data_IF_601622121144
#
_entry.id   IF_601622121144
#
_cell.length_a   1.000
_cell.length_b   1.000
_cell.length_c   1.000
_cell.angle_alpha   90.00
_cell.angle_beta   90.00
_cell.angle_gamma   90.00
#
_symmetry.space_group_name_H-M   'P 1'
#
loop_
_entity.id
_entity.type
_entity.pdbx_description
1 polymer ?
#
# COMPACT_ATOMS: atom_id res chain seq x y z
N UNK A 1 13.18 38.19 6.47
CA UNK A 1 13.26 36.79 6.11
C UNK A 1 11.82 36.13 6.23
N UNK A 2 11.13 36.20 4.97
CA UNK A 2 9.63 35.80 4.80
C UNK A 2 10.01 34.01 5.07
N UNK A 3 9.67 33.63 6.27
CA UNK A 3 9.30 32.07 6.59
C UNK A 3 7.89 31.60 5.90
N UNK A 4 7.91 30.46 4.79
CA UNK A 4 6.75 30.37 3.76
C UNK A 4 6.23 28.81 5.16
N UNK A 5 5.51 29.15 5.19
CA UNK A 5 5.02 27.40 6.02
C UNK A 5 3.89 26.50 5.42
N UNK A 6 4.79 25.93 5.04
CA UNK A 6 3.85 24.77 4.11
C UNK A 6 2.94 24.30 4.86
N UNK A 7 1.54 24.17 4.88
CA UNK A 7 -0.10 23.81 5.95
C UNK A 7 -0.33 22.92 4.94
N UNK A 8 -0.15 21.56 5.20
CA UNK A 8 -1.08 20.55 4.55
C UNK A 8 -2.20 19.32 4.67
N UNK A 9 -3.57 18.97 4.75
CA UNK A 9 -4.16 18.29 5.89
C UNK A 9 -3.56 16.86 4.64
N UNK A 10 -2.84 16.02 6.31
CA UNK A 10 -2.61 15.16 5.81
C UNK A 10 -3.57 13.72 6.33
N UNK A 11 -3.91 12.65 6.13
CA UNK A 11 -5.04 11.43 6.35
C UNK A 11 -3.95 11.17 8.31
N UNK A 12 -5.09 11.04 8.85
CA UNK A 12 -4.92 10.39 9.90
C UNK A 12 -5.94 9.22 10.46
N UNK A 13 -5.38 8.03 11.01
CA UNK A 13 -6.51 6.94 11.80
C UNK A 13 -5.81 7.09 12.89
N UNK A 14 -7.09 7.18 13.56
CA UNK A 14 -7.18 6.37 14.96
C UNK A 14 -7.79 5.21 15.40
N UNK A 15 -7.38 4.48 16.57
CA UNK A 15 -7.78 2.78 16.66
C UNK A 15 -9.14 3.11 17.65
N UNK A 16 -9.80 2.40 17.46
CA UNK A 16 -11.47 2.77 18.04
C UNK A 16 -12.18 1.25 18.84
N UNK A 17 -11.28 0.51 18.67
CA UNK A 17 -11.79 -0.81 19.66
C UNK A 17 -11.34 -2.45 18.53
N UNK A 18 -11.85 -3.13 19.13
CA UNK A 18 -11.02 -4.78 18.40
C UNK A 18 -12.23 -5.18 17.98
N UNK A 19 -12.62 -6.19 17.14
CA UNK A 19 -13.98 -7.18 16.59
C UNK A 19 -12.91 -8.15 15.66
N UNK A 20 -13.99 -9.18 15.58
CA UNK A 20 -14.04 -10.28 14.84
C UNK A 20 -14.84 -10.29 13.60
N UNK A 21 -13.95 -10.43 12.26
CA UNK A 21 -14.61 -10.73 11.12
C UNK A 21 -13.92 -11.74 10.13
N UNK A 22 -14.36 -11.97 9.12
CA UNK A 22 -13.47 -13.08 8.32
C UNK A 22 -12.44 -12.31 7.05
N UNK A 23 -11.33 -12.24 7.21
CA UNK A 23 -10.66 -11.81 6.17
C UNK A 23 -10.39 -12.58 5.42
N UNK A 24 -10.37 -11.32 3.89
CA UNK A 24 -10.72 -12.32 2.18
C UNK A 24 -9.31 -12.64 2.04
N UNK A 25 -7.83 -12.00 2.76
CA UNK A 25 -6.42 -12.17 2.36
C UNK A 25 -6.38 -13.26 3.23
N UNK A 26 -6.30 -13.31 4.35
CA UNK A 26 -5.89 -14.22 5.51
C UNK A 26 -7.02 -15.49 5.23
N UNK A 27 -7.98 -15.35 4.56
CA UNK A 27 -9.32 -16.42 4.28
C UNK A 27 -9.21 -17.09 5.64
N UNK A 28 -9.64 -16.90 6.76
CA UNK A 28 -10.10 -17.19 7.92
C UNK A 28 -10.66 -15.92 8.64
N UNK A 29 -11.42 -16.45 10.07
CA UNK A 29 -11.89 -15.24 10.97
C UNK A 29 -10.31 -15.32 11.83
N UNK A 30 -9.80 -13.43 11.85
CA UNK A 30 -9.41 -13.10 12.54
C UNK A 30 -9.56 -11.55 13.50
N UNK A 31 -9.06 -11.23 14.04
CA UNK A 31 -8.96 -10.08 14.79
C UNK A 31 -8.78 -8.88 13.91
N UNK A 32 -9.43 -7.60 13.71
CA UNK A 32 -9.49 -6.65 13.57
C UNK A 32 -9.44 -5.37 14.58
N UNK A 33 -8.58 -4.55 13.75
CA UNK A 33 -8.71 -2.96 14.72
C UNK A 33 -9.96 -2.10 14.15
N UNK A 34 -10.73 -1.82 14.48
CA UNK A 34 -11.42 -1.00 13.68
C UNK A 34 -10.50 0.79 14.07
N UNK A 35 -10.51 1.69 12.85
CA UNK A 35 -9.78 2.51 12.80
C UNK A 35 -10.35 3.67 12.11
N UNK A 36 -10.83 4.91 12.93
CA UNK A 36 -11.20 5.86 12.14
C UNK A 36 -10.48 6.98 11.51
N UNK A 37 -11.01 6.92 10.20
CA UNK A 37 -9.98 7.77 9.47
C UNK A 37 -10.62 8.99 8.91
N UNK A 38 -9.67 10.33 9.11
CA UNK A 38 -9.91 11.41 9.02
C UNK A 38 -8.88 12.37 8.71
N UNK A 39 -8.90 13.37 8.11
CA UNK A 39 -8.07 14.71 7.87
C UNK A 39 -7.77 15.65 9.23
N UNK A 40 -6.09 15.60 9.53
CA UNK A 40 -5.61 16.82 10.28
C UNK A 40 -4.61 17.69 9.80
N UNK A 41 -4.95 18.69 9.99
CA UNK A 41 -3.43 19.71 9.43
C UNK A 41 -2.36 19.39 10.10
N UNK A 42 -1.30 19.45 9.30
CA UNK A 42 0.03 18.96 9.65
C UNK A 42 0.83 20.36 9.02
N UNK A 43 1.91 20.46 9.52
CA UNK A 43 3.12 21.66 9.46
C UNK A 43 4.02 20.47 9.57
N UNK A 44 5.13 20.63 9.02
CA UNK A 44 6.18 19.79 9.01
C UNK A 44 6.13 17.96 9.85
N UNK A 45 5.01 17.50 9.56
CA UNK A 45 4.91 16.15 10.04
C UNK A 45 4.36 16.24 11.31
N UNK A 46 4.23 17.64 11.99
CA UNK A 46 3.08 17.84 13.54
C UNK A 46 1.49 18.11 13.00
N UNK A 47 0.89 17.38 13.74
CA UNK A 47 -0.31 17.45 13.50
C UNK A 47 -1.06 19.04 14.31
N UNK A 48 -1.56 19.47 13.29
CA UNK A 48 -2.30 20.94 13.99
C UNK A 48 -3.30 20.67 14.19
N UNK A 49 -4.24 20.88 15.02
CA UNK A 49 -4.80 21.08 15.72
C UNK A 49 -6.22 19.03 15.72
N UNK A 50 -7.58 19.44 16.04
CA UNK A 50 -8.02 18.09 15.67
C UNK A 50 -8.22 17.28 14.37
N UNK A 51 -8.29 16.43 14.45
CA UNK A 51 -8.49 15.28 12.79
C UNK A 51 -9.84 15.36 12.87
N UNK A 52 -10.72 15.94 11.37
CA UNK A 52 -11.92 15.18 11.04
C UNK A 52 -12.17 14.16 10.54
N UNK A 53 -12.59 13.19 11.48
CA UNK A 53 -12.91 11.93 10.54
C UNK A 53 -14.18 11.54 9.99
N UNK A 54 -14.15 11.16 8.87
CA UNK A 54 -15.26 10.91 7.64
C UNK A 54 -15.67 9.61 7.47
N UNK A 55 -14.82 8.46 8.15
CA UNK A 55 -15.35 6.96 7.73
C UNK A 55 -14.81 6.53 8.63
N UNK A 56 -15.12 4.98 8.81
CA UNK A 56 -14.62 3.89 9.47
C UNK A 56 -14.08 2.87 8.64
N UNK A 57 -13.06 2.37 9.16
CA UNK A 57 -12.35 0.77 8.16
C UNK A 57 -11.85 -0.29 9.65
N UNK A 58 -11.96 -1.44 9.13
CA UNK A 58 -11.29 -2.61 10.02
C UNK A 58 -9.86 -2.72 9.41
N UNK A 59 -9.02 -3.09 10.19
CA UNK A 59 -7.44 -3.46 9.87
C UNK A 59 -7.53 -4.59 10.35
N UNK A 60 -7.05 -5.78 9.07
CA UNK A 60 -6.81 -7.06 9.94
C UNK A 60 -5.38 -7.19 10.93
N UNK A 61 -5.23 -7.44 12.05
CA UNK A 61 -4.51 -7.80 12.90
C UNK A 61 -2.96 -8.30 12.20
N UNK A 62 -3.49 -9.25 11.34
CA UNK A 62 -2.46 -10.43 11.21
C UNK A 62 -2.16 -9.98 9.21
N UNK A 63 -2.72 -9.35 8.53
CA UNK A 63 -2.20 -9.27 6.88
C UNK A 63 -2.23 -7.70 6.61
N UNK A 64 -2.41 -6.54 7.56
CA UNK A 64 -2.60 -5.56 7.75
C UNK A 64 -3.53 -4.75 7.03
N UNK A 65 -4.44 -5.66 6.15
CA UNK A 65 -5.79 -5.36 5.04
C UNK A 65 -6.59 -4.62 5.40
N UNK A 66 -6.82 -3.11 5.39
CA UNK A 66 -7.94 -2.62 5.90
C UNK A 66 -8.96 -3.23 4.57
N UNK A 67 -10.37 -2.87 5.72
CA UNK A 67 -11.32 -3.59 4.91
C UNK A 67 -12.62 -2.45 5.18
N UNK A 68 -13.71 -2.61 4.31
CA UNK A 68 -14.59 -1.67 4.73
C UNK A 68 -14.94 -2.00 5.92
N UNK A 69 -15.43 -1.42 7.19
CA UNK A 69 -16.12 -1.27 8.59
C UNK A 69 -17.80 -0.93 8.24
N UNK A 70 -18.60 -2.51 8.46
CA UNK A 70 -19.94 -1.52 8.61
C UNK A 70 -20.51 -1.81 9.90
N UNK A 71 -20.74 -1.02 11.00
CA UNK A 71 -21.26 -0.64 12.05
C UNK A 71 -22.35 -1.95 12.73
N UNK A 72 -23.76 -1.74 11.10
CA UNK A 72 -24.62 -3.04 11.30
C UNK A 72 -24.09 -4.09 11.40
N UNK A 73 -23.37 -4.56 11.06
CA UNK A 73 -22.87 -6.00 11.23
C UNK A 73 -22.50 -6.49 12.57
N UNK A 74 -22.07 -5.68 13.45
CA UNK A 74 -21.31 -6.45 14.80
C UNK A 74 -22.43 -5.61 15.86
N UNK A 75 -22.67 -6.39 16.96
CA UNK A 75 -23.26 -6.40 18.24
C UNK A 75 -22.07 -5.17 18.57
N UNK A 76 -20.94 -5.00 19.09
CA UNK A 76 -20.22 -4.36 19.81
C UNK A 76 -19.40 -4.14 19.49
N UNK A 77 -18.53 -3.52 20.31
CA UNK A 77 -16.50 -3.18 20.21
C UNK A 77 -15.68 -3.88 21.42
N UNK A 78 -14.64 -4.48 21.21
CA UNK A 78 -13.87 -4.57 22.79
C UNK A 78 -13.14 -3.45 22.43
N UNK A 79 -12.53 -2.86 23.59
CA UNK A 79 -11.32 -1.71 23.81
C UNK A 79 -10.18 -2.62 23.60
N UNK A 80 -9.68 -3.70 24.46
CA UNK A 80 -8.84 -4.38 24.05
C UNK A 80 -8.89 -5.65 23.26
N UNK A 81 -7.67 -5.96 23.14
CA UNK A 81 -7.02 -7.10 22.36
C UNK A 81 -7.50 -8.42 22.97
N UNK A 82 -7.88 -9.23 22.14
CA UNK A 82 -8.92 -10.69 22.87
C UNK A 82 -8.10 -11.37 21.70
N UNK A 83 -8.56 -12.86 21.78
CA UNK A 83 -8.79 -13.92 20.91
C UNK A 83 -9.88 -14.18 20.37
N UNK A 84 -9.38 -14.52 19.21
CA UNK A 84 -10.36 -14.44 17.92
C UNK A 84 -11.45 -14.86 18.25
N UNK A 85 -11.51 -16.25 18.78
CA UNK A 85 -13.37 -16.79 19.32
C UNK A 85 -13.95 -16.04 20.49
N UNK A 86 -13.34 -15.50 21.18
CA UNK A 86 -13.97 -14.92 22.35
C UNK A 86 -14.46 -13.20 21.46
N UNK A 87 -13.83 -12.85 20.63
CA UNK A 87 -13.90 -11.52 20.12
C UNK A 87 -15.08 -11.95 18.78
N UNK A 88 -15.62 -13.40 18.50
CA UNK A 88 -16.72 -13.57 17.29
C UNK A 88 -17.83 -13.77 18.52
N UNK A 89 -17.37 -14.14 19.77
CA UNK A 89 -19.06 -14.53 20.76
C UNK A 89 -19.51 -13.02 20.98
N UNK A 90 -18.47 -12.30 21.20
CA UNK A 90 -19.01 -11.09 21.77
C UNK A 90 -19.02 -9.80 20.54
N UNK A 91 -18.68 -9.94 19.52
CA UNK A 91 -18.82 -8.92 18.69
C UNK A 91 -19.24 -9.32 17.33
N UNK A 92 -19.18 -10.91 17.01
CA UNK A 92 -20.11 -10.76 15.68
C UNK A 92 -20.42 -12.33 15.55
N UNK A 93 -21.39 -12.97 16.79
CA UNK A 93 -21.75 -14.14 16.98
C UNK A 93 -22.54 -14.91 15.70
N UNK A 94 -22.73 -13.90 14.48
CA UNK A 94 -23.58 -14.74 13.47
C UNK A 94 -22.29 -14.91 12.53
N UNK A 95 -21.29 -14.97 12.74
CA UNK A 95 -20.42 -14.52 11.81
C UNK A 95 -20.29 -15.93 10.85
N UNK A 96 -20.62 -17.18 11.61
CA UNK A 96 -20.42 -18.77 10.56
C UNK A 96 -21.65 -18.14 9.34
N UNK A 97 -22.82 -17.99 10.27
CA UNK A 97 -24.29 -17.72 9.43
C UNK A 97 -23.54 -16.65 7.88
N UNK A 98 -23.19 -15.44 8.42
CA UNK A 98 -23.09 -14.73 7.60
C UNK A 98 -22.16 -15.03 6.67
N UNK A 99 -21.01 -15.79 6.71
CA UNK A 99 -20.04 -15.57 6.07
C UNK A 99 -20.21 -17.34 6.03
N UNK A 100 -21.32 -18.09 5.40
CA UNK A 100 -21.08 -19.10 5.30
C UNK A 100 -20.74 -19.94 3.63
N UNK A 101 -21.38 -19.27 2.95
CA UNK A 101 -21.30 -19.59 1.45
C UNK A 101 -19.63 -19.02 1.23
N UNK A 102 -18.79 -17.99 1.75
CA UNK A 102 -17.24 -18.09 1.90
C UNK A 102 -16.52 -19.28 2.48
N UNK A 103 -17.40 -19.52 3.88
CA UNK A 103 -16.47 -21.02 4.64
C UNK A 103 -16.51 -22.13 3.84
N UNK A 104 -17.69 -21.86 3.21
CA UNK A 104 -17.86 -23.40 2.34
C UNK A 104 -16.81 -23.45 1.49
N UNK A 105 -16.64 -22.21 0.70
CA UNK A 105 -15.58 -22.60 -0.73
C UNK A 105 -13.83 -22.81 0.18
N UNK A 106 -13.99 -22.14 1.16
CA UNK A 106 -12.25 -22.26 1.78
C UNK A 106 -12.30 -23.76 2.43
N UNK A 107 -13.44 -24.21 2.86
CA UNK A 107 -13.31 -25.90 3.05
C UNK A 107 -13.15 -26.60 2.48
N UNK A 108 -14.07 -26.28 1.16
CA UNK A 108 -13.60 -26.77 -0.11
C UNK A 108 -12.11 -26.91 -1.11
N UNK A 109 -11.61 -25.81 -0.61
CA UNK A 109 -10.01 -25.21 -1.41
C UNK A 109 -8.78 -26.35 -0.21
N UNK A 110 -9.37 -26.57 0.85
CA UNK A 110 -8.69 -26.66 1.60
C UNK A 110 -8.12 -28.53 1.43
N UNK A 111 -9.49 -29.11 1.27
CA UNK A 111 -9.50 -30.25 0.55
C UNK A 111 -9.22 -31.06 -0.40
N UNK A 112 -9.79 -30.10 -1.49
CA UNK A 112 -9.23 -29.99 -3.13
C UNK A 112 -9.17 -28.87 -3.34
N UNK A 113 -8.09 -28.13 -3.81
CA UNK A 113 -8.13 -26.81 -4.92
C UNK A 113 -8.36 -27.37 -6.27
N UNK A 114 -8.48 -28.56 -6.79
CA UNK A 114 -8.50 -29.14 -8.25
C UNK A 114 -10.34 -29.25 -8.04
N UNK A 115 -11.37 -29.16 -7.08
CA UNK A 115 -12.48 -29.73 -6.77
C UNK A 115 -13.24 -28.06 -7.08
N UNK A 116 -12.74 -27.51 -7.06
CA UNK A 116 -13.17 -26.08 -7.12
C UNK A 116 -13.66 -25.59 -8.89
N UNK A 117 -15.16 -25.49 -8.87
CA UNK A 117 -16.03 -24.58 -10.30
C UNK A 117 -14.45 -23.71 -10.31
N UNK A 118 -14.53 -23.66 -12.00
CA UNK A 118 -12.97 -23.06 -12.62
C UNK A 118 -13.39 -21.56 -12.54
N UNK A 119 -15.28 -21.37 -12.63
CA UNK A 119 -15.69 -19.81 -12.53
C UNK A 119 -15.18 -19.15 -10.89
N UNK A 120 -15.19 -20.10 -9.78
CA UNK A 120 -15.00 -20.10 -8.81
C UNK A 120 -13.62 -19.74 -8.17
N UNK A 121 -12.66 -20.73 -8.88
CA UNK A 121 -10.93 -20.38 -9.04
C UNK A 121 -11.11 -19.16 -9.29
N UNK A 122 -11.77 -18.52 -10.65
CA UNK A 122 -11.13 -17.47 -11.48
C UNK A 122 -11.30 -16.44 -10.36
N UNK A 123 -12.81 -16.27 -9.70
CA UNK A 123 -12.91 -15.40 -8.98
C UNK A 123 -12.14 -15.27 -7.48
N UNK A 124 -11.77 -16.10 -7.26
CA UNK A 124 -10.42 -15.89 -5.86
C UNK A 124 -9.30 -15.99 -6.44
N UNK A 125 -8.74 -16.02 -7.97
CA UNK A 125 -7.84 -14.91 -8.21
C UNK A 125 -7.90 -13.97 -8.66
N UNK A 126 -8.78 -13.49 -8.69
CA UNK A 126 -9.10 -12.20 -9.56
C UNK A 126 -9.30 -11.18 -8.04
N UNK A 127 -9.74 -11.76 -7.14
CA UNK A 127 -10.16 -10.70 -5.19
C UNK A 127 -8.92 -10.31 -4.90
N UNK A 128 -8.08 -10.70 -4.88
CA UNK A 128 -6.56 -9.94 -4.44
C UNK A 128 -6.25 -8.92 -5.05
N UNK A 129 -6.42 -8.76 -6.38
CA UNK A 129 -5.87 -7.56 -7.36
C UNK A 129 -6.99 -6.33 -6.89
N UNK A 130 -8.41 -7.02 -6.84
CA UNK A 130 -9.43 -5.70 -6.43
C UNK A 130 -9.46 -5.54 -5.39
N UNK A 131 -8.58 -6.50 -4.32
CA UNK A 131 -8.92 -5.83 -2.49
C UNK A 131 -7.75 -5.41 -2.68
N UNK A 132 -6.43 -5.33 -2.91
CA UNK A 132 -5.14 -4.35 -2.76
C UNK A 132 -5.01 -3.32 -3.78
N UNK A 133 -5.95 -3.18 -4.64
CA UNK A 133 -5.89 -1.89 -5.72
C UNK A 133 -6.06 -1.05 -4.88
N UNK A 134 -6.61 -0.74 -3.89
CA UNK A 134 -7.29 1.16 -3.23
C UNK A 134 -5.88 1.11 -2.61
N UNK A 135 -4.90 -0.08 -1.85
CA UNK A 135 -3.48 0.56 -1.31
C UNK A 135 -2.48 0.88 -2.61
N UNK A 136 -2.26 0.51 -3.53
CA UNK A 136 -1.62 0.34 -4.34
C UNK A 136 -1.77 2.11 -5.48
N UNK A 137 -3.29 2.19 -5.13
CA UNK A 137 -3.93 3.70 -5.79
C UNK A 137 -3.37 4.54 -4.75
N UNK A 138 -3.33 4.53 -3.29
CA UNK A 138 -3.24 5.73 -2.44
C UNK A 138 -1.71 5.81 -2.42
N UNK A 139 -0.97 4.80 -2.54
CA UNK A 139 0.39 5.21 -2.29
C UNK A 139 1.09 5.44 -3.35
N UNK A 140 0.40 5.05 -4.59
CA UNK A 140 0.97 6.04 -6.01
C UNK A 140 0.54 7.08 -6.04
N UNK A 141 -0.28 7.54 -5.89
CA UNK A 141 -1.47 8.91 -5.68
C UNK A 141 -0.66 10.08 -4.81
N UNK A 142 0.25 9.72 -4.23
CA UNK A 142 1.05 10.51 -2.84
C UNK A 142 2.30 10.60 -3.68
N UNK A 143 2.83 9.57 -4.76
CA UNK A 143 4.03 9.79 -5.38
C UNK A 143 3.66 10.12 -6.66
N UNK A 144 2.95 10.42 -7.00
CA UNK A 144 2.71 11.15 -8.72
C UNK A 144 3.26 12.71 -8.60
N UNK A 145 5.01 12.63 -8.59
CA UNK A 145 5.02 13.78 -9.75
C UNK A 145 4.25 13.66 -11.28
N UNK A 146 3.56 14.85 -11.64
CA UNK A 146 3.04 14.52 -12.94
C UNK A 146 3.81 13.93 -13.79
N UNK A 147 3.89 13.27 -15.02
CA UNK A 147 4.99 13.40 -15.68
C UNK A 147 5.19 14.48 -16.05
N UNK A 148 4.29 15.42 -16.40
CA UNK A 148 5.12 16.97 -17.07
C UNK A 148 5.71 17.71 -16.07
N UNK A 149 5.51 17.70 -14.33
CA UNK A 149 5.80 18.17 -13.66
C UNK A 149 7.58 17.47 -13.76
N UNK A 150 7.60 16.32 -13.85
CA UNK A 150 8.66 15.54 -13.52
C UNK A 150 9.55 15.75 -15.10
N UNK A 151 8.90 16.02 -15.72
CA UNK A 151 9.84 16.50 -17.52
C UNK A 151 10.21 17.95 -17.25
N UNK A 152 9.01 18.76 -16.99
CA UNK A 152 9.74 20.46 -16.47
C UNK A 152 11.05 20.46 -15.58
N UNK A 153 10.62 19.37 -14.53
CA UNK A 153 12.39 19.35 -13.37
C UNK A 153 13.47 19.05 -14.14
N UNK A 154 13.11 17.57 -14.72
CA UNK A 154 14.44 17.09 -15.59
C UNK A 154 14.71 17.60 -16.96
N UNK A 155 14.11 18.59 -17.52
CA UNK A 155 14.09 19.24 -19.04
C UNK A 155 14.31 20.52 -18.74
N UNK A 156 12.97 21.41 -18.29
CA UNK A 156 13.27 22.61 -18.15
C UNK A 156 14.37 23.01 -17.44
N UNK A 157 14.88 23.16 -15.98
CA UNK A 157 15.95 23.29 -14.92
C UNK A 157 16.97 23.57 -16.04
N UNK A 158 17.41 22.27 -16.72
CA UNK A 158 18.58 22.00 -17.43
C UNK A 158 18.66 22.99 -18.26
N UNK A 159 17.52 23.08 -19.42
CA UNK A 159 17.18 23.96 -20.45
C UNK A 159 17.59 25.26 -20.00
N UNK A 160 16.99 26.27 -19.11
CA UNK A 160 17.09 27.15 -18.76
C UNK A 160 18.27 27.81 -17.97
N UNK A 161 19.04 26.55 -17.47
CA UNK A 161 20.47 26.78 -17.55
C UNK A 161 21.41 26.65 -18.33
N UNK A 162 20.97 26.24 -19.21
CA UNK A 162 22.25 26.03 -20.85
C UNK A 162 21.58 27.47 -21.59
N UNK A 163 20.37 27.91 -21.38
CA UNK A 163 19.81 29.31 -22.00
C UNK A 163 20.96 30.74 -21.52
N UNK A 164 21.32 30.19 -19.93
CA UNK A 164 22.50 31.28 -19.10
C UNK A 164 23.65 31.30 -19.82
N UNK A 165 24.20 29.97 -20.62
CA UNK A 165 25.67 29.97 -20.87
C UNK A 165 25.86 31.14 -21.81
N UNK A 166 25.32 31.52 -22.78
CA UNK A 166 25.62 32.56 -23.85
C UNK A 166 25.59 34.21 -23.31
N UNK A 167 25.07 33.91 -21.97
CA UNK A 167 24.71 35.18 -21.14
C UNK A 167 26.49 35.69 -20.59
N UNK A 168 27.13 34.68 -20.21
CA UNK A 168 28.32 34.17 -19.54
C UNK A 168 29.54 34.62 -20.64
N UNK A 169 29.27 34.14 -21.73
CA UNK A 169 29.89 34.79 -22.54
C UNK A 169 30.22 35.73 -23.52
N UNK A 170 28.82 36.52 -23.25
CA UNK A 170 28.38 37.84 -23.45
C UNK A 170 29.47 38.76 -22.41
N UNK A 171 29.33 38.04 -21.04
CA UNK A 171 30.17 38.86 -19.97
C UNK A 171 31.33 38.75 -19.75
N UNK A 172 31.91 37.71 -20.59
CA UNK A 172 33.33 37.18 -20.82
C UNK A 172 34.19 38.70 -21.78
N UNK A 173 33.02 38.84 -22.61
CA UNK A 173 33.90 39.74 -24.06
C UNK A 173 34.16 41.34 -23.11
N UNK A 174 33.10 41.69 -22.54
CA UNK A 174 33.19 43.17 -21.56
C UNK A 174 34.19 43.08 -20.57
N UNK A 175 35.11 41.99 -20.33
CA UNK A 175 36.19 41.81 -19.78
C UNK A 175 36.00 41.88 -18.35
N UNK A 176 34.70 41.05 -17.64
CA UNK A 176 34.58 40.57 -16.71
C UNK A 176 35.38 39.33 -16.72
N UNK A 177 36.26 38.31 -15.51
CA UNK A 177 36.33 37.30 -15.58
C UNK A 177 35.71 36.52 -14.49
N UNK A 178 34.98 35.92 -15.47
CA UNK A 178 34.09 34.72 -14.81
C UNK A 178 34.36 33.33 -15.26
N UNK A 179 35.30 32.27 -13.92
CA UNK A 179 35.56 31.14 -13.80
C UNK A 179 34.45 29.94 -14.74
N UNK A 180 35.39 29.65 -16.17
CA UNK A 180 33.77 29.04 -17.06
C UNK A 180 33.87 27.70 -16.44
N UNK A 181 34.17 27.00 -15.12
CA UNK A 181 33.93 25.80 -14.97
C UNK A 181 32.54 25.68 -14.01
N UNK A 182 31.72 27.21 -14.00
CA UNK A 182 30.20 27.16 -12.87
C UNK A 182 29.60 26.41 -13.31
N UNK A 183 29.01 26.45 -14.51
CA UNK A 183 27.60 26.29 -15.02
C UNK A 183 27.85 24.84 -15.53
N UNK A 184 28.79 24.08 -15.82
CA UNK A 184 29.20 22.60 -16.34
C UNK A 184 28.91 21.67 -14.94
N UNK A 185 29.22 22.27 -14.13
CA UNK A 185 29.39 21.62 -12.35
C UNK A 185 28.18 21.85 -11.83
N UNK A 186 27.32 23.01 -12.48
CA UNK A 186 25.96 23.12 -11.77
C UNK A 186 24.87 21.68 -12.28
N UNK A 187 25.12 21.67 -14.01
CA UNK A 187 24.22 20.87 -14.38
C UNK A 187 24.32 19.45 -14.22
N UNK A 188 25.86 19.19 -13.86
CA UNK A 188 26.16 17.96 -13.60
C UNK A 188 25.77 17.49 -11.79
N UNK A 189 26.11 18.46 -11.18
CA UNK A 189 25.12 18.23 -9.70
C UNK A 189 23.94 17.93 -9.73
N UNK A 190 22.89 19.18 -10.89
CA UNK A 190 21.73 19.00 -10.87
C UNK A 190 20.89 17.82 -11.63
N UNK A 191 21.77 17.43 -12.74
CA UNK A 191 21.56 16.04 -13.16
C UNK A 191 21.71 14.27 -12.56
N UNK A 192 22.84 14.39 -11.55
CA UNK A 192 22.59 13.80 -10.59
C UNK A 192 21.72 13.25 -9.66
N UNK A 193 21.52 14.75 -8.93
CA UNK A 193 20.44 15.03 -7.98
C UNK A 193 19.40 14.78 -8.83
N UNK A 194 18.53 14.94 -9.88
CA UNK A 194 17.51 14.51 -10.42
C UNK A 194 17.35 12.56 -10.47
N UNK A 195 18.73 12.52 -11.28
CA UNK A 195 18.59 10.36 -11.03
C UNK A 195 18.98 9.86 -9.90
N UNK A 196 19.21 10.69 -8.95
CA UNK A 196 19.06 10.01 -7.36
C UNK A 196 17.62 10.21 -6.73
N UNK A 197 16.69 11.32 -7.15
CA UNK A 197 15.35 11.21 -6.91
C UNK A 197 14.82 9.93 -7.28
N UNK A 198 15.05 10.09 -8.81
CA UNK A 198 14.30 8.85 -9.43
C UNK A 198 14.45 7.61 -8.83
N UNK A 199 15.80 7.07 -8.86
CA UNK A 199 16.36 6.41 -8.53
C UNK A 199 15.67 5.74 -6.75
N UNK A 200 15.24 6.90 -6.06
CA UNK A 200 15.52 6.40 -4.16
C UNK A 200 13.53 6.25 -4.49
N UNK A 201 13.23 7.05 -5.82
CA UNK A 201 11.96 6.89 -5.50
C UNK A 201 11.15 5.40 -6.46
N UNK A 202 11.91 5.16 -7.11
CA UNK A 202 11.76 3.82 -8.01
C UNK A 202 11.88 2.34 -7.15
N UNK A 203 13.10 2.80 -6.24
CA UNK A 203 13.87 1.78 -5.62
C UNK A 203 12.51 1.79 -3.87
N UNK A 204 11.90 2.86 -3.48
CA UNK A 204 10.97 3.11 -2.02
C UNK A 204 9.36 2.33 -3.01
N UNK A 205 9.16 2.38 -4.54
CA UNK A 205 8.21 1.86 -4.70
C UNK A 205 8.41 0.25 -4.95
N UNK A 206 9.29 -0.16 -5.60
CA UNK A 206 9.64 -1.42 -5.44
C UNK A 206 10.31 -2.29 -3.95
N UNK A 207 10.03 -1.66 -3.04
CA UNK A 207 10.43 -1.98 -1.63
C UNK A 207 8.83 -2.24 -1.02
N UNK A 208 8.05 -1.42 -1.14
CA UNK A 208 6.39 -1.41 -1.10
C UNK A 208 6.28 -2.50 -1.78
N UNK A 209 6.09 -2.75 -2.79
CA UNK A 209 5.64 -3.77 -3.71
C UNK A 209 5.97 -5.22 -2.95
N UNK A 210 7.30 -5.17 -2.62
CA UNK A 210 7.92 -6.39 -2.13
C UNK A 210 7.62 -6.52 -0.66
N UNK A 211 7.37 -5.99 0.30
CA UNK A 211 7.38 -5.82 1.62
C UNK A 211 5.74 -6.01 2.10
N UNK A 212 5.24 -5.07 1.23
CA UNK A 212 3.40 -5.06 1.58
C UNK A 212 2.47 -5.82 0.89
N UNK A 213 2.90 -5.95 -0.47
CA UNK A 213 1.69 -6.12 -1.47
C UNK A 213 1.78 -7.11 -1.73
N UNK A 214 3.02 -7.89 -1.96
CA UNK A 214 3.56 -9.20 -2.61
C UNK A 214 2.97 -10.33 -1.42
N UNK A 215 3.51 -9.69 -0.22
CA UNK A 215 3.09 -11.14 0.93
C UNK A 215 2.15 -11.17 1.21
N UNK A 216 0.92 -10.08 1.17
CA UNK A 216 -0.19 -9.83 0.90
C UNK A 216 -0.97 -10.62 0.06
N UNK A 217 -0.53 -10.54 -0.89
CA UNK A 217 -1.16 -11.15 -2.51
C UNK A 217 -0.66 -12.77 -2.36
N UNK A 218 0.12 -13.30 -2.18
CA UNK A 218 0.99 -14.65 -1.62
C UNK A 218 0.10 -15.05 -0.70
N UNK A 219 -0.45 -14.60 0.55
CA UNK A 219 -1.14 -15.42 1.27
C UNK A 219 -3.24 -15.28 0.92
N UNK A 220 -3.11 -14.45 0.25
CA UNK A 220 -4.84 -14.83 -0.71
C UNK A 220 -4.91 -15.49 -1.23
N UNK A 221 -3.53 -16.08 -2.28
CA UNK A 221 -3.54 -17.44 -3.40
C UNK A 221 -3.28 -18.35 -2.94
N UNK A 222 -2.65 -18.45 -1.69
CA UNK A 222 -2.02 -19.47 -0.85
C UNK A 222 -3.05 -20.56 -0.57
N UNK A 223 -2.66 -22.15 -1.15
CA UNK A 223 -3.50 -22.91 -1.74
C UNK A 223 -4.30 -22.99 -3.11
N UNK A 224 -4.08 -22.27 -3.85
CA UNK A 224 -4.86 -22.24 -5.48
C UNK A 224 -3.47 -22.82 -6.34
N UNK A 225 -1.91 -22.69 -6.16
CA UNK A 225 -1.09 -22.58 -6.58
C UNK A 225 -1.21 -22.36 -8.28
N UNK A 226 -1.30 -21.18 -8.39
CA UNK A 226 -1.89 -20.49 -9.50
C UNK A 226 -0.71 -20.41 -10.37
N UNK A 227 -1.02 -20.47 -11.88
CA UNK A 227 0.26 -20.74 -13.16
C UNK A 227 0.18 -19.14 -13.51
N UNK A 228 1.42 -18.62 -13.89
CA UNK A 228 1.90 -17.52 -14.63
C UNK A 228 0.83 -17.19 -15.55
N UNK A 229 0.18 -18.27 -16.33
CA UNK A 229 -0.80 -17.84 -17.69
C UNK A 229 -2.52 -17.56 -16.81
N UNK A 230 -2.46 -17.73 -15.73
CA UNK A 230 -3.69 -17.92 -14.93
C UNK A 230 -3.81 -16.45 -14.38
N UNK A 231 -2.75 -15.96 -13.99
CA UNK A 231 -2.44 -14.73 -13.11
C UNK A 231 -2.65 -13.97 -14.54
N UNK A 232 -1.97 -13.82 -15.23
CA UNK A 232 -2.25 -13.06 -16.59
C UNK A 232 -3.11 -12.70 -17.14
N UNK A 233 -3.82 -13.86 -17.34
CA UNK A 233 -5.40 -13.89 -17.16
C UNK A 233 -6.36 -13.14 -16.46
N UNK A 234 -6.38 -13.09 -15.25
CA UNK A 234 -7.07 -12.47 -14.27
C UNK A 234 -6.53 -11.02 -14.11
N UNK A 235 -5.25 -10.87 -14.46
CA UNK A 235 -5.20 -9.28 -15.21
C UNK A 235 -5.43 -8.72 -15.94
N UNK A 236 -5.49 -9.56 -17.25
CA UNK A 236 -5.84 -9.08 -18.37
C UNK A 236 -7.53 -9.06 -18.70
N UNK A 237 -8.33 -9.34 -17.92
CA UNK A 237 -9.73 -9.49 -17.45
C UNK A 237 -10.48 -8.01 -17.41
N UNK A 238 -9.91 -6.85 -17.14
CA UNK A 238 -9.77 -5.30 -16.77
C UNK A 238 -8.78 -4.69 -17.36
N UNK A 239 -9.04 -4.25 -19.05
CA UNK A 239 -8.71 -3.77 -19.80
C UNK A 239 -8.24 -1.80 -19.49
N UNK A 240 -9.30 -1.39 -18.58
CA UNK A 240 -9.92 0.24 -18.06
C UNK A 240 -10.28 -0.33 -17.00
N UNK A 241 -10.39 0.85 -16.00
CA UNK A 241 -10.37 0.27 -14.43
C UNK A 241 -9.33 0.58 -13.65
N UNK A 242 -9.31 -0.03 -11.76
CA UNK A 242 -8.65 0.27 -11.01
C UNK A 242 -7.45 -0.74 -10.96
N UNK A 243 -7.20 -1.12 -11.97
CA UNK A 243 -5.73 -2.31 -12.10
C UNK A 243 -4.46 -1.81 -12.61
N UNK A 244 -4.77 -0.46 -12.94
CA UNK A 244 -3.71 0.00 -13.80
C UNK A 244 -2.62 0.26 -13.17
N UNK A 245 -2.51 0.29 -11.90
CA UNK A 245 -1.09 0.33 -11.47
C UNK A 245 -0.54 -1.10 -11.56
N UNK A 246 -1.18 -2.13 -11.03
CA UNK A 246 -0.90 -3.64 -11.40
C UNK A 246 -0.09 -3.69 -12.83
N UNK A 247 -0.50 -3.24 -13.74
CA UNK A 247 0.00 -3.45 -15.48
C UNK A 247 1.37 -2.69 -15.31
N UNK A 248 1.48 -1.70 -14.31
CA UNK A 248 3.09 -0.73 -14.47
C UNK A 248 3.90 -1.62 -13.80
N UNK A 249 3.99 -2.56 -13.23
CA UNK A 249 4.79 -3.29 -12.15
C UNK A 249 5.48 -4.09 -13.63
N UNK A 250 6.83 -4.42 -13.02
CA UNK A 250 7.39 -5.62 -13.89
C UNK A 250 7.23 -6.95 -13.43
N UNK A 251 6.57 -7.54 -14.91
CA UNK A 251 5.86 -8.78 -15.04
C UNK A 251 6.49 -9.93 -14.22
N UNK A 252 7.73 -9.74 -14.01
CA UNK A 252 8.85 -10.63 -13.45
C UNK A 252 7.93 -11.00 -11.87
N UNK A 253 7.40 -10.28 -10.96
CA UNK A 253 6.65 -10.75 -9.86
C UNK A 253 5.66 -12.00 -10.09
N UNK A 254 5.39 -11.77 -11.29
CA UNK A 254 4.12 -13.06 -11.35
C UNK A 254 4.61 -14.52 -11.51
N UNK A 255 5.67 -14.65 -12.06
CA UNK A 255 6.93 -15.75 -11.99
C UNK A 255 7.00 -16.19 -10.55
N UNK A 256 8.03 -15.05 -9.61
CA UNK A 256 8.15 -15.45 -8.25
C UNK A 256 6.38 -15.83 -7.69
N UNK A 257 5.79 -15.41 -7.66
CA UNK A 257 4.32 -15.80 -7.49
C UNK A 257 3.98 -17.37 -7.62
N UNK A 258 4.16 -17.57 -9.10
CA UNK A 258 4.01 -19.11 -9.71
C UNK A 258 4.99 -20.16 -9.56
N UNK A 259 6.28 -19.38 -8.82
CA UNK A 259 6.93 -20.40 -8.12
C UNK A 259 6.81 -20.22 -6.76
N UNK A 260 6.08 -19.94 -5.87
CA UNK A 260 6.18 -20.00 -4.45
C UNK A 260 5.47 -21.91 -4.41
N UNK A 261 6.06 -22.15 -3.29
CA UNK A 261 5.37 -23.69 -2.95
C UNK A 261 3.92 -22.93 -2.44
N UNK A 262 2.79 -23.86 -2.97
CA UNK A 262 1.69 -24.20 -2.39
C UNK A 262 1.88 -24.25 -0.95
N UNK A 263 1.73 -23.01 0.14
CA UNK A 263 1.99 -23.32 1.10
C UNK A 263 1.74 -24.78 1.70
N UNK A 264 2.61 -25.42 2.30
CA UNK A 264 2.92 -26.35 3.08
C UNK A 264 1.61 -26.11 4.11
N UNK A 265 0.77 -26.49 4.50
CA UNK A 265 -0.12 -26.12 6.06
C UNK A 265 0.76 -25.10 7.07
N UNK A 266 0.60 -23.66 7.08
CA UNK A 266 1.28 -23.00 7.62
C UNK A 266 0.93 -22.96 8.75
N UNK A 267 1.38 -23.25 9.75
CA UNK A 267 1.69 -24.11 11.10
C UNK A 267 0.54 -23.28 11.91
N UNK A 268 -0.35 -23.93 12.83
CA UNK A 268 -0.78 -23.58 13.81
C UNK A 268 0.41 -22.65 14.28
N UNK A 269 -0.10 -21.87 15.24
CA UNK A 269 0.94 -21.08 16.21
C UNK A 269 2.18 -20.34 15.20
N UNK A 270 1.97 -18.82 14.68
CA UNK A 270 3.14 -17.96 14.82
C UNK A 270 2.72 -16.92 16.03
N UNK A 271 3.30 -17.36 16.91
CA UNK A 271 3.65 -16.26 17.61
C UNK A 271 3.27 -14.99 17.68
N UNK A 272 1.82 -14.37 19.18
CA UNK A 272 1.79 -13.48 19.40
C UNK A 272 2.73 -12.29 19.15
N UNK A 273 2.96 -11.36 18.79
CA UNK A 273 3.65 -10.09 18.85
C UNK A 273 3.93 -9.81 20.52
N UNK A 274 5.30 -10.04 20.84
CA UNK A 274 5.91 -10.05 22.16
C UNK A 274 5.08 -8.93 22.53
N UNK A 275 4.37 -8.23 23.44
CA UNK A 275 4.10 -7.17 24.24
C UNK A 275 4.85 -6.14 24.58
N UNK A 276 6.36 -6.95 23.44
CA UNK A 276 7.50 -5.66 23.97
C UNK A 276 7.56 -4.46 22.55
N UNK A 277 7.04 -5.21 21.73
CA UNK A 277 6.96 -4.55 20.44
C UNK A 277 5.67 -2.53 20.46
N UNK A 278 4.55 -2.91 21.31
CA UNK A 278 3.70 -1.88 21.74
C UNK A 278 4.14 -1.17 22.72
N UNK A 279 5.53 -1.10 23.80
CA UNK A 279 5.99 -0.20 24.33
C UNK A 279 6.34 0.90 23.46
N UNK A 280 7.02 0.50 22.28
CA UNK A 280 7.28 1.85 21.46
C UNK A 280 6.27 2.87 21.05
N UNK A 281 5.50 2.71 20.99
CA UNK A 281 4.73 3.89 20.60
C UNK A 281 3.64 4.37 21.84
N UNK A 282 4.29 4.19 22.91
CA UNK A 282 3.28 4.74 23.97
C UNK A 282 4.02 5.77 24.20
N UNK A 283 3.85 7.47 24.01
CA UNK A 283 3.75 8.66 24.37
C UNK A 283 3.65 8.54 26.02
N UNK A 284 4.56 9.10 26.78
CA UNK A 284 3.66 9.69 28.08
C UNK A 284 3.39 10.58 27.86
N UNK A 285 2.40 10.85 29.00
CA UNK A 285 1.10 11.99 29.10
C UNK A 285 1.85 12.69 29.30
#
# INVERSE_FOLDING_TARGET
MIVVFVVEKRPVAQGCGFIADFCLICRTARVFEVQRVGLAWSMFGLRLGAATYTHEHQVCQRCRQALPHDPAWFTQRVSSQETVDRLIHITQPALAARHARRLKIEEQMRDSAASLDPAVRADLLHAPFVLLSPQLDQRFATTQLDGRQLAALVFGLPCALLLLLPIEFLLERVGVPIAQTGPWIAFAAFTAYVGLVLWVSRRARKQFFEREILPAFALAVAGLSPSREELTLALAHHRSGPLRHWRRLTPAWLDTIARLPAPARWPAQIQTPSADEDARWRRPA
#
